data_IF_188879341202
#
_entry.id   IF_188879341202
#
_cell.length_a   1.000
_cell.length_b   1.000
_cell.length_c   1.000
_cell.angle_alpha   90.00
_cell.angle_beta   90.00
_cell.angle_gamma   90.00
#
_symmetry.space_group_name_H-M   'P 1'
#
loop_
_entity.id
_entity.type
_entity.pdbx_description
1 polymer ?
#
# COMPACT_ATOMS: atom_id res chain seq x y z
N UNK A 1 -47.91 10.20 -31.19
CA UNK A 1 -46.74 9.97 -31.57
C UNK A 1 -45.72 11.14 -31.49
N UNK A 2 -46.40 12.73 -31.02
CA UNK A 2 -45.60 13.57 -30.73
C UNK A 2 -45.16 13.73 -29.79
N UNK A 3 -45.84 13.57 -28.66
CA UNK A 3 -45.55 13.29 -26.75
C UNK A 3 -44.56 12.92 -26.74
N UNK A 4 -44.19 11.85 -27.34
CA UNK A 4 -42.77 11.20 -27.00
C UNK A 4 -41.65 11.80 -27.25
N UNK A 5 -41.45 12.76 -28.41
CA UNK A 5 -40.43 13.65 -29.38
C UNK A 5 -40.22 14.46 -28.10
N UNK A 6 -41.65 15.25 -27.83
CA UNK A 6 -41.57 16.29 -26.57
C UNK A 6 -40.92 16.00 -25.51
N UNK A 7 -41.63 15.10 -25.13
CA UNK A 7 -40.96 14.45 -23.82
C UNK A 7 -39.20 14.16 -24.06
N UNK A 8 -38.56 13.52 -25.22
CA UNK A 8 -36.85 13.05 -25.08
C UNK A 8 -36.38 15.00 -25.41
N UNK A 9 -37.24 15.42 -26.15
CA UNK A 9 -36.46 17.06 -26.19
C UNK A 9 -36.18 17.96 -24.85
N UNK A 10 -37.12 17.69 -24.02
CA UNK A 10 -37.35 18.23 -23.00
C UNK A 10 -36.81 17.37 -21.90
N UNK A 11 -36.10 16.11 -21.92
CA UNK A 11 -35.17 15.86 -21.13
C UNK A 11 -33.68 15.72 -21.56
N UNK A 12 -33.40 15.97 -22.79
CA UNK A 12 -32.28 16.45 -23.43
C UNK A 12 -31.84 17.94 -22.51
N UNK A 13 -33.20 18.83 -22.91
CA UNK A 13 -32.69 20.10 -22.28
C UNK A 13 -32.50 20.56 -20.67
N UNK A 14 -33.55 19.31 -19.89
CA UNK A 14 -32.85 18.75 -18.56
C UNK A 14 -31.63 18.90 -18.39
N UNK A 15 -31.20 17.16 -19.02
CA UNK A 15 -29.50 17.36 -18.97
C UNK A 15 -28.89 18.36 -19.38
N UNK A 16 -28.92 18.60 -19.98
CA UNK A 16 -27.80 19.45 -20.80
C UNK A 16 -27.68 20.89 -19.55
N UNK A 17 -28.89 22.03 -18.90
CA UNK A 17 -28.80 22.25 -18.11
C UNK A 17 -28.55 21.81 -16.87
N UNK A 18 -28.66 20.52 -16.37
CA UNK A 18 -27.92 19.94 -15.16
C UNK A 18 -26.18 19.57 -15.34
N UNK A 19 -26.10 19.02 -16.62
CA UNK A 19 -24.07 19.22 -16.93
C UNK A 19 -23.94 20.57 -16.74
N UNK A 20 -24.64 21.87 -17.44
CA UNK A 20 -23.58 23.14 -17.12
C UNK A 20 -23.87 23.23 -15.71
N UNK A 21 -24.84 23.34 -14.49
CA UNK A 21 -24.79 23.58 -13.31
C UNK A 21 -23.44 22.68 -12.70
N UNK A 22 -23.38 21.81 -13.00
CA UNK A 22 -22.61 20.58 -12.24
C UNK A 22 -21.14 21.20 -12.63
N UNK A 23 -21.13 21.48 -13.84
CA UNK A 23 -19.44 22.08 -14.67
C UNK A 23 -19.42 23.04 -13.93
N UNK A 24 -20.27 24.05 -13.55
CA UNK A 24 -19.94 25.48 -12.89
C UNK A 24 -19.90 25.26 -11.31
N UNK A 25 -20.73 24.69 -10.89
CA UNK A 25 -20.17 23.65 -9.34
C UNK A 25 -18.49 23.50 -9.28
N UNK A 26 -18.21 22.24 -9.90
CA UNK A 26 -16.87 21.99 -9.98
C UNK A 26 -15.90 23.10 -10.50
N UNK A 27 -16.21 23.91 -11.17
CA UNK A 27 -14.97 25.03 -11.47
C UNK A 27 -15.68 26.15 -10.22
N UNK A 28 -16.06 26.46 -9.62
CA UNK A 28 -16.90 26.89 -8.17
C UNK A 28 -15.44 26.60 -7.01
N UNK A 29 -15.60 25.08 -7.05
CA UNK A 29 -15.14 24.53 -6.05
C UNK A 29 -14.01 23.47 -6.32
N UNK A 30 -13.15 24.27 -7.54
CA UNK A 30 -12.08 23.87 -8.33
C UNK A 30 -10.55 23.57 -7.03
N UNK A 31 -10.26 25.03 -6.90
CA UNK A 31 -9.74 25.29 -5.67
C UNK A 31 -9.34 24.53 -4.40
N UNK A 32 -10.78 24.04 -3.97
CA UNK A 32 -11.07 23.36 -2.63
C UNK A 32 -10.67 21.84 -2.95
N UNK A 33 -10.86 21.23 -4.34
CA UNK A 33 -10.81 20.15 -4.49
C UNK A 33 -9.35 19.93 -4.64
N UNK A 34 -8.70 20.93 -5.64
CA UNK A 34 -7.54 20.87 -5.54
C UNK A 34 -6.17 21.15 -4.18
N UNK A 35 -6.82 21.87 -3.03
CA UNK A 35 -6.46 21.83 -1.41
C UNK A 35 -6.45 20.51 -1.32
N UNK A 36 -7.65 19.74 -1.43
CA UNK A 36 -7.68 18.37 -0.91
C UNK A 36 -7.20 17.18 -1.71
N UNK A 37 -7.08 17.29 -2.86
CA UNK A 37 -6.20 16.52 -3.31
C UNK A 37 -4.56 16.52 -3.78
N UNK A 38 -4.18 17.96 -3.09
CA UNK A 38 -2.71 18.19 -2.69
C UNK A 38 -2.25 18.16 -1.77
N UNK A 39 -3.28 17.53 -0.49
CA UNK A 39 -3.69 17.23 1.09
C UNK A 39 -3.21 18.69 1.96
N UNK A 40 -3.25 19.68 1.42
CA UNK A 40 -3.16 20.92 2.33
C UNK A 40 -4.43 20.81 3.31
N UNK A 41 -5.31 20.32 2.92
CA UNK A 41 -6.61 20.38 4.05
C UNK A 41 -6.07 19.73 5.36
N UNK A 42 -5.17 18.52 5.40
CA UNK A 42 -4.81 17.79 6.47
C UNK A 42 -3.02 18.43 7.30
N UNK A 43 -3.05 19.42 6.34
CA UNK A 43 -1.57 19.87 7.07
C UNK A 43 -1.67 20.29 8.10
N UNK A 44 -2.63 20.97 8.94
CA UNK A 44 -3.04 21.78 9.90
C UNK A 44 -2.99 21.20 10.70
N UNK A 45 -3.95 20.00 10.54
CA UNK A 45 -4.06 18.65 11.15
C UNK A 45 -3.46 17.59 12.02
N UNK A 46 -2.60 17.84 10.78
CA UNK A 46 -1.03 17.54 11.45
C UNK A 46 -0.15 17.81 11.73
N UNK A 47 -0.02 19.00 11.96
CA UNK A 47 0.63 19.97 12.80
C UNK A 47 -0.10 20.41 14.12
N UNK A 48 -1.66 20.17 14.19
CA UNK A 48 -2.03 20.31 15.20
C UNK A 48 -1.48 19.12 16.33
N UNK A 49 -2.06 17.97 15.44
CA UNK A 49 -1.49 16.42 16.27
C UNK A 49 0.32 16.29 16.88
N UNK A 50 1.12 17.23 16.28
CA UNK A 50 2.58 17.06 16.18
C UNK A 50 2.54 17.89 17.60
N UNK A 51 1.82 18.88 17.84
CA UNK A 51 2.18 20.14 18.69
C UNK A 51 0.99 19.38 19.98
N UNK A 52 0.08 18.58 19.93
CA UNK A 52 -0.28 17.84 21.21
C UNK A 52 0.44 16.38 21.32
N UNK A 53 1.27 15.94 20.69
CA UNK A 53 2.45 15.23 21.03
C UNK A 53 3.44 15.81 21.65
N UNK A 54 3.47 16.91 21.10
CA UNK A 54 4.99 17.67 21.90
C UNK A 54 4.16 17.13 23.25
N UNK A 55 3.48 18.66 23.77
CA UNK A 55 2.92 18.45 25.07
C UNK A 55 2.65 17.12 25.76
N UNK A 56 2.24 16.45 25.39
CA UNK A 56 2.35 15.16 25.76
C UNK A 56 3.33 14.41 26.66
N UNK A 57 4.22 14.09 25.44
CA UNK A 57 5.37 14.00 25.84
C UNK A 57 6.35 14.64 26.78
N UNK A 58 6.18 16.35 26.96
CA UNK A 58 6.99 16.99 27.77
C UNK A 58 5.85 16.58 29.25
N UNK A 59 5.00 16.66 29.06
CA UNK A 59 3.91 15.67 30.13
C UNK A 59 4.28 14.39 31.10
N UNK A 60 5.09 14.03 30.03
CA UNK A 60 5.37 12.39 30.38
C UNK A 60 6.88 12.63 30.77
N UNK A 61 7.43 13.38 30.11
CA UNK A 61 9.10 13.49 31.11
C UNK A 61 8.98 14.10 32.16
N UNK A 62 8.47 15.21 32.42
CA UNK A 62 7.98 15.75 33.74
C UNK A 62 7.72 14.69 34.78
N UNK A 63 6.86 13.88 34.14
CA UNK A 63 6.32 12.69 35.27
C UNK A 63 7.33 11.74 35.54
N UNK A 64 8.23 11.39 34.28
CA UNK A 64 9.37 10.42 34.65
C UNK A 64 10.39 11.02 35.54
N UNK A 65 10.84 12.70 35.83
CA UNK A 65 11.42 13.70 36.28
C UNK A 65 11.15 13.34 38.03
N UNK A 66 9.66 13.19 37.73
CA UNK A 66 9.41 13.43 39.27
C UNK A 66 9.16 11.35 39.66
N UNK A 67 9.60 10.45 38.95
CA UNK A 67 9.90 9.21 39.76
C UNK A 67 10.28 9.43 40.90
N UNK A 68 9.84 8.63 42.03
CA UNK A 68 11.05 8.91 43.10
C UNK A 68 12.30 7.61 42.83
N UNK A 69 13.27 8.11 43.00
CA UNK A 69 14.63 7.20 42.77
C UNK A 69 14.15 5.60 43.13
N UNK A 70 14.17 5.00 42.22
CA UNK A 70 13.89 3.29 42.73
C UNK A 70 14.72 3.56 44.02
N UNK A 71 14.87 2.62 45.30
CA UNK A 71 14.71 2.71 46.29
C UNK A 71 16.26 1.49 46.31
N UNK A 72 17.28 1.66 46.05
CA UNK A 72 18.77 0.75 45.64
C UNK A 72 18.40 0.01 47.08
N UNK A 73 17.54 -1.03 46.87
CA UNK A 73 17.92 -2.17 48.27
C UNK A 73 19.21 -2.10 48.70
N UNK A 74 19.78 -2.57 49.67
CA UNK A 74 20.90 -2.79 49.69
C UNK A 74 21.26 -3.48 50.55
N UNK A 75 22.21 -4.64 49.98
CA UNK A 75 22.46 -5.42 50.10
C UNK A 75 22.12 -7.24 48.97
N UNK A 76 23.29 -7.21 48.26
CA UNK A 76 23.52 -8.64 48.09
C UNK A 76 24.27 -8.51 47.08
N UNK A 77 25.27 -9.14 47.33
CA UNK A 77 26.61 -9.53 46.52
C UNK A 77 26.44 -10.97 45.55
N UNK A 78 27.36 -10.78 44.63
CA UNK A 78 27.72 -11.66 43.81
C UNK A 78 26.49 -12.48 42.94
N UNK A 79 26.53 -12.40 42.04
CA UNK A 79 26.75 -13.41 41.05
C UNK A 79 26.92 -12.86 39.59
N UNK A 80 28.01 -13.20 39.31
CA UNK A 80 28.91 -13.55 37.93
C UNK A 80 28.29 -13.69 36.81
N UNK A 81 27.55 -13.33 35.88
CA UNK A 81 27.57 -13.99 34.80
C UNK A 81 28.18 -13.70 33.46
N UNK A 82 28.86 -14.58 33.87
CA UNK A 82 30.20 -14.46 31.93
C UNK A 82 29.66 -14.97 30.88
N UNK A 83 29.96 -13.54 29.77
CA UNK A 83 29.85 -13.43 28.94
C UNK A 83 30.55 -14.71 28.14
N UNK A 84 30.18 -16.14 27.97
CA UNK A 84 30.82 -17.34 26.85
C UNK A 84 30.50 -16.89 25.62
N UNK A 85 31.15 -16.95 24.81
CA UNK A 85 30.92 -16.72 23.21
C UNK A 85 30.31 -18.27 22.86
N UNK A 86 29.53 -18.30 21.42
CA UNK A 86 29.78 -18.70 20.24
C UNK A 86 29.10 -19.89 19.92
N UNK A 87 28.62 -20.18 18.84
CA UNK A 87 27.51 -21.12 18.09
C UNK A 87 28.11 -22.25 17.85
N UNK A 88 26.87 -23.01 17.73
CA UNK A 88 26.68 -24.53 17.06
C UNK A 88 25.48 -24.82 16.17
N UNK A 89 25.93 -25.03 15.13
CA UNK A 89 24.51 -26.11 14.11
C UNK A 89 24.39 -27.13 14.32
N UNK A 90 23.29 -28.23 13.97
CA UNK A 90 23.45 -29.48 13.64
C UNK A 90 22.43 -30.09 14.47
N UNK A 91 21.38 -31.14 14.46
CA UNK A 91 20.76 -31.98 13.34
C UNK A 91 19.87 -32.34 14.25
N UNK A 92 18.83 -32.33 13.37
CA UNK A 92 18.14 -33.65 12.92
C UNK A 92 17.60 -34.72 14.14
N UNK A 93 16.15 -35.03 14.41
CA UNK A 93 15.54 -35.49 13.51
C UNK A 93 14.34 -36.33 14.30
N UNK A 94 13.12 -37.08 13.56
CA UNK A 94 12.04 -38.12 14.03
C UNK A 94 11.16 -37.38 14.83
N UNK A 95 9.16 -37.72 14.40
CA UNK A 95 8.93 -38.59 13.59
C UNK A 95 7.88 -37.98 13.16
N UNK A 96 7.49 -37.83 11.68
CA UNK A 96 6.67 -39.00 11.49
C UNK A 96 5.52 -39.65 12.03
N UNK A 97 4.01 -39.11 11.37
CA UNK A 97 3.40 -39.69 11.20
C UNK A 97 2.28 -39.27 10.87
N UNK A 98 1.20 -39.44 9.68
CA UNK A 98 1.04 -40.36 8.09
C UNK A 98 -0.29 -39.96 7.30
N UNK A 99 -0.32 -39.04 6.28
CA UNK A 99 -0.99 -40.13 5.17
C UNK A 99 -2.83 -39.75 5.24
N UNK A 100 -3.32 -38.94 3.92
CA UNK A 100 -3.57 -39.46 3.34
C UNK A 100 -5.11 -39.76 2.94
N UNK A 101 -6.03 -39.26 2.28
CA UNK A 101 -7.44 -39.15 1.67
C UNK A 101 -7.82 -38.48 0.98
N UNK A 102 -6.89 -38.11 -0.39
CA UNK A 102 -7.75 -37.87 -1.25
C UNK A 102 -8.94 -38.46 -1.44
N UNK A 103 -10.14 -38.44 -1.81
CA UNK A 103 -11.37 -38.30 -3.12
C UNK A 103 -12.93 -37.47 -2.52
N UNK A 104 -13.18 -36.76 -3.17
CA UNK A 104 -14.00 -36.90 -4.24
C UNK A 104 -15.31 -37.44 -3.94
N UNK A 105 -17.00 -36.85 -3.35
CA UNK A 105 -18.11 -37.31 -3.58
C UNK A 105 -19.13 -36.19 -3.43
N UNK A 106 -19.13 -35.95 -4.69
CA UNK A 106 -20.51 -35.41 -5.04
C UNK A 106 -21.70 -36.60 -5.03
N UNK A 107 -22.82 -36.17 -4.17
CA UNK A 107 -23.99 -36.20 -4.33
C UNK A 107 -25.25 -35.76 -3.30
N UNK A 108 -26.25 -35.07 -3.79
CA UNK A 108 -27.12 -34.77 -3.23
C UNK A 108 -28.12 -35.34 -2.34
N UNK A 109 -29.22 -35.13 -1.32
CA UNK A 109 -29.97 -34.94 -1.47
C UNK A 109 -30.71 -33.97 -0.03
N UNK A 110 -31.02 -32.55 0.01
CA UNK A 110 -32.72 -32.09 -0.25
C UNK A 110 -33.41 -32.71 0.91
N UNK A 111 -33.73 -31.06 1.56
CA UNK A 111 -35.41 -30.81 1.61
C UNK A 111 -35.58 -30.12 2.93
N UNK A 112 -36.15 -29.09 3.66
CA UNK A 112 -36.03 -28.05 4.82
C UNK A 112 -36.14 -26.87 4.42
N UNK A 113 -37.41 -25.88 4.01
CA UNK A 113 -37.79 -24.82 3.75
C UNK A 113 -37.80 -23.50 4.82
N UNK A 114 -36.33 -23.13 4.09
CA UNK A 114 -36.39 -21.18 4.77
C UNK A 114 -36.51 -20.34 3.61
N UNK A 115 -37.56 -19.90 3.41
CA UNK A 115 -37.59 -18.54 2.36
C UNK A 115 -36.50 -17.68 2.76
N UNK A 116 -35.38 -17.62 1.95
CA UNK A 116 -34.27 -16.76 2.10
C UNK A 116 -34.50 -16.20 0.92
N UNK A 117 -34.43 -14.93 0.56
CA UNK A 117 -34.51 -14.58 -0.37
C UNK A 117 -33.06 -14.33 -1.09
N UNK A 118 -33.43 -14.74 -2.69
CA UNK A 118 -31.75 -14.95 -3.38
C UNK A 118 -30.88 -13.64 -3.08
N UNK A 119 -29.96 -13.84 -2.50
CA UNK A 119 -28.62 -12.43 -2.74
C UNK A 119 -28.45 -12.59 -4.21
N UNK A 120 -28.16 -10.93 -4.72
CA UNK A 120 -27.93 -10.85 -6.27
C UNK A 120 -26.94 -11.82 -6.31
N UNK A 121 -26.74 -12.77 -7.55
CA UNK A 121 -25.90 -13.42 -8.15
C UNK A 121 -24.68 -12.99 -8.31
N UNK A 122 -23.53 -13.63 -8.23
CA UNK A 122 -21.72 -12.88 -8.73
C UNK A 122 -21.70 -13.03 -9.83
N UNK A 123 -22.25 -11.66 -10.35
CA UNK A 123 -22.12 -11.25 -11.79
C UNK A 123 -20.45 -11.75 -12.07
N UNK A 124 -20.60 -13.12 -12.74
CA UNK A 124 -19.64 -13.19 -14.04
C UNK A 124 -18.86 -11.95 -14.34
N UNK A 125 -17.77 -11.52 -13.39
CA UNK A 125 -17.07 -10.61 -14.05
C UNK A 125 -16.67 -10.96 -15.33
N UNK A 126 -16.82 -10.87 -16.57
CA UNK A 126 -16.24 -10.60 -17.44
C UNK A 126 -14.31 -10.04 -17.91
N UNK A 127 -13.64 -10.93 -17.79
CA UNK A 127 -12.40 -9.89 -17.69
C UNK A 127 -12.08 -8.51 -18.51
N UNK A 128 -12.48 -7.87 -17.50
CA UNK A 128 -12.14 -6.28 -17.93
C UNK A 128 -10.54 -6.17 -18.45
N UNK A 129 -10.23 -5.47 -19.98
CA UNK A 129 -8.97 -4.62 -19.38
C UNK A 129 -8.30 -4.85 -18.17
N UNK A 130 -7.39 -5.59 -17.78
CA UNK A 130 -6.77 -5.42 -16.67
C UNK A 130 -6.41 -4.06 -16.16
N UNK A 131 -6.75 -3.82 -14.79
CA UNK A 131 -6.83 -2.68 -14.62
C UNK A 131 -5.27 -2.00 -14.44
N UNK A 132 -4.63 -0.80 -15.01
CA UNK A 132 -3.26 -0.62 -15.34
C UNK A 132 -2.78 -0.84 -13.86
N UNK A 133 -1.60 -1.58 -13.88
CA UNK A 133 -0.72 -1.67 -13.15
C UNK A 133 0.04 -0.49 -12.17
N UNK A 134 -0.96 0.18 -11.30
CA UNK A 134 -0.15 1.80 -10.88
C UNK A 134 0.52 1.53 -9.62
N UNK A 135 1.28 2.46 -9.39
CA UNK A 135 2.61 2.84 -8.50
C UNK A 135 1.53 3.35 -7.35
N UNK A 136 0.49 4.05 -7.35
CA UNK A 136 -0.42 3.66 -6.60
C UNK A 136 -1.51 2.89 -5.72
N UNK A 137 -1.58 1.94 -7.04
CA UNK A 137 -1.87 0.26 -6.14
C UNK A 137 -0.79 0.00 -5.11
N UNK A 138 0.26 -0.12 -5.42
CA UNK A 138 1.23 -0.67 -4.98
C UNK A 138 1.01 -0.21 -3.56
N UNK A 139 1.49 1.04 -3.31
CA UNK A 139 1.26 2.38 -1.96
C UNK A 139 0.64 1.84 -1.53
N UNK A 140 -0.95 2.17 -1.50
CA UNK A 140 -2.00 1.68 -0.67
C UNK A 140 -1.66 -0.09 0.07
N UNK A 141 -1.27 -0.63 -0.88
CA UNK A 141 -1.05 -2.19 -0.08
C UNK A 141 0.00 -2.09 0.35
N UNK A 142 0.82 -1.07 0.53
CA UNK A 142 1.62 -1.27 1.13
C UNK A 142 1.65 -0.32 2.93
N UNK A 143 0.65 0.62 2.71
CA UNK A 143 0.11 0.99 4.11
C UNK A 143 -0.79 -0.20 4.92
N UNK A 144 -1.05 -0.67 3.88
CA UNK A 144 -2.29 -2.11 4.79
C UNK A 144 -1.63 -2.86 4.98
N UNK A 145 -0.40 -2.59 4.49
CA UNK A 145 0.99 -3.62 5.30
C UNK A 145 0.66 -5.33 4.73
N UNK A 146 0.11 -5.25 3.34
CA UNK A 146 -0.03 -6.64 2.29
C UNK A 146 1.28 -6.71 2.13
N UNK A 147 2.04 -6.96 2.17
CA UNK A 147 3.43 -7.54 1.39
C UNK A 147 3.55 -8.41 0.27
N UNK A 148 2.37 -9.52 0.33
CA UNK A 148 1.98 -10.20 -0.82
C UNK A 148 1.42 -9.87 -1.69
N UNK A 149 0.51 -9.16 -1.57
CA UNK A 149 -0.09 -8.04 -2.78
C UNK A 149 0.72 -7.11 -3.14
N UNK A 150 1.39 -6.24 -1.96
CA UNK A 150 2.64 -5.34 -2.66
C UNK A 150 3.67 -5.94 -3.58
N UNK A 151 4.32 -7.01 -3.62
CA UNK A 151 4.79 -7.60 -4.36
C UNK A 151 4.66 -8.83 -5.71
N UNK A 152 3.15 -8.68 -5.12
CA UNK A 152 2.48 -9.29 -7.24
C UNK A 152 2.51 -8.26 -7.68
N UNK A 153 2.12 -6.91 -7.10
CA UNK A 153 2.00 -5.99 -8.27
C UNK A 153 3.22 -5.11 -8.58
N UNK A 154 4.18 -5.24 -7.81
CA UNK A 154 5.44 -5.05 -8.07
C UNK A 154 6.47 -6.16 -9.42
N UNK A 155 5.91 -7.40 -9.42
CA UNK A 155 6.17 -8.47 -9.94
C UNK A 155 5.49 -7.77 -11.62
N UNK A 156 4.25 -7.56 -11.59
CA UNK A 156 3.63 -7.06 -12.80
C UNK A 156 4.45 -5.86 -13.22
N UNK A 157 5.36 -4.86 -12.47
CA UNK A 157 5.06 -3.78 -12.48
C UNK A 157 6.63 -3.55 -13.89
N UNK A 158 7.38 -4.26 -12.87
CA UNK A 158 9.12 -4.54 -13.33
C UNK A 158 9.48 -5.76 -14.51
N UNK A 159 8.45 -6.23 -13.70
CA UNK A 159 9.11 -7.59 -15.01
C UNK A 159 9.67 -8.51 -14.21
N UNK A 160 9.51 -8.31 -12.84
CA UNK A 160 10.89 -9.17 -11.88
C UNK A 160 10.10 -10.77 -11.40
N UNK A 161 11.00 -11.25 -11.23
CA UNK A 161 10.36 -12.70 -10.64
C UNK A 161 9.62 -12.47 -8.86
N UNK A 162 8.80 -13.26 -8.98
CA UNK A 162 8.18 -12.97 -8.07
C UNK A 162 8.50 -13.18 -6.58
N UNK A 163 9.10 -14.36 -5.76
CA UNK A 163 10.20 -13.74 -4.76
C UNK A 163 10.92 -12.53 -5.03
N UNK A 164 11.48 -12.26 -6.00
CA UNK A 164 12.57 -11.22 -6.05
C UNK A 164 11.73 -9.77 -5.55
N UNK A 165 10.26 -9.55 -6.56
CA UNK A 165 9.36 -8.21 -6.05
C UNK A 165 8.86 -8.36 -4.72
N UNK A 166 8.95 -9.36 -3.88
CA UNK A 166 8.14 -9.60 -2.91
C UNK A 166 9.36 -9.32 -1.75
N UNK A 167 10.83 -9.35 -1.77
CA UNK A 167 11.81 -9.14 -1.35
C UNK A 167 12.26 -6.90 -1.57
N UNK A 168 11.81 -6.77 -2.79
CA UNK A 168 11.78 -5.70 -3.10
C UNK A 168 10.92 -4.66 -2.11
N UNK A 169 9.42 -5.46 -2.31
CA UNK A 169 8.42 -4.57 -1.37
C UNK A 169 9.00 -4.39 0.18
N UNK A 170 9.24 -5.70 0.63
CA UNK A 170 9.90 -5.64 2.40
C UNK A 170 10.86 -4.53 1.97
N UNK A 171 11.66 -4.25 1.35
CA UNK A 171 13.15 -3.44 1.62
C UNK A 171 12.17 -2.18 1.61
N UNK A 172 11.04 -1.80 0.62
CA UNK A 172 10.37 -0.56 0.63
C UNK A 172 9.57 -0.19 1.81
N UNK A 173 8.87 -1.44 2.60
CA UNK A 173 8.09 -1.11 3.62
C UNK A 173 9.09 -0.43 4.96
N UNK A 174 10.13 -1.65 5.07
CA UNK A 174 11.00 -1.55 5.94
C UNK A 174 11.80 0.06 5.82
N UNK A 175 11.86 0.50 4.21
CA UNK A 175 12.73 1.97 3.98
C UNK A 175 11.40 3.29 4.84
N UNK A 176 10.12 2.86 4.37
CA UNK A 176 8.97 3.96 4.99
C UNK A 176 8.98 4.12 6.15
N UNK A 177 9.01 2.79 7.42
CA UNK A 177 9.03 2.55 8.61
C UNK A 177 10.12 3.45 9.90
N UNK A 178 11.41 3.46 8.67
CA UNK A 178 12.87 3.91 9.13
C UNK A 178 12.73 5.48 8.60
N UNK A 179 12.33 6.14 7.45
CA UNK A 179 12.33 6.99 6.72
C UNK A 179 11.04 7.24 5.73
N UNK A 180 10.24 8.32 6.17
CA UNK A 180 9.05 8.90 5.46
C UNK A 180 9.40 9.29 4.18
N UNK A 181 10.78 9.71 4.10
CA UNK A 181 11.02 10.38 2.71
C UNK A 181 11.41 9.60 1.49
N UNK A 182 11.34 8.19 1.82
CA UNK A 182 11.24 7.30 0.52
C UNK A 182 9.70 7.01 -0.15
N UNK A 183 8.77 7.61 0.46
CA UNK A 183 7.80 7.97 -0.46
C UNK A 183 7.67 9.48 -1.19
N UNK A 184 8.77 9.83 -0.87
CA UNK A 184 9.26 11.33 -1.78
C UNK A 184 10.32 10.92 -3.05
N UNK A 185 11.06 10.13 -2.58
CA UNK A 185 11.54 9.44 -3.26
C UNK A 185 11.31 8.33 -4.61
N UNK A 186 10.31 7.92 -4.20
CA UNK A 186 9.93 7.07 -5.20
C UNK A 186 8.72 8.10 -5.94
N UNK A 187 8.15 8.80 -5.68
CA UNK A 187 7.30 10.09 -6.84
C UNK A 187 8.81 10.49 -7.81
N UNK A 188 9.89 10.71 -7.05
CA UNK A 188 10.90 11.40 -7.93
C UNK A 188 11.08 10.28 -8.70
N UNK A 189 11.22 9.10 -8.99
CA UNK A 189 11.75 8.69 -10.00
C UNK A 189 10.78 8.63 -10.96
N UNK A 190 9.69 8.76 -10.93
CA UNK A 190 8.79 9.33 -12.25
C UNK A 190 9.24 10.41 -12.76
N UNK A 191 9.87 11.55 -12.22
CA UNK A 191 9.63 13.02 -12.98
C UNK A 191 11.57 12.45 -13.69
N UNK A 192 12.44 12.13 -12.61
CA UNK A 192 13.87 11.48 -13.19
C UNK A 192 13.82 10.83 -14.80
N UNK A 193 12.67 9.80 -14.70
CA UNK A 193 12.57 8.77 -15.43
C UNK A 193 12.20 10.25 -16.31
N UNK A 194 11.27 10.88 -16.72
CA UNK A 194 10.55 11.90 -17.35
C UNK A 194 11.71 13.02 -18.19
N UNK A 195 12.36 13.17 -17.53
CA UNK A 195 13.97 14.51 -17.44
C UNK A 195 14.58 13.36 -18.05
N UNK A 196 14.84 12.01 -18.22
CA UNK A 196 16.13 11.55 -18.68
C UNK A 196 16.90 11.50 -17.94
N UNK A 197 17.36 11.66 -16.46
CA UNK A 197 18.28 11.86 -15.53
C UNK A 197 18.49 10.26 -15.06
N UNK A 198 18.96 9.32 -15.90
CA UNK A 198 19.42 8.22 -15.29
C UNK A 198 20.06 7.75 -14.58
N UNK A 199 20.86 8.07 -14.22
CA UNK A 199 21.60 8.07 -12.94
C UNK A 199 21.61 8.60 -11.62
N UNK A 200 20.35 9.58 -11.85
CA UNK A 200 19.51 9.59 -10.59
C UNK A 200 18.35 8.69 -10.33
N UNK A 201 17.57 8.23 -11.29
CA UNK A 201 16.41 6.94 -11.23
C UNK A 201 17.31 5.79 -10.74
N UNK A 202 18.26 5.39 -11.02
CA UNK A 202 18.90 3.96 -10.35
C UNK A 202 19.84 4.47 -9.40
N UNK A 203 20.21 5.32 -8.48
CA UNK A 203 20.32 5.69 -7.35
C UNK A 203 19.10 5.33 -6.49
N UNK A 204 17.80 6.07 -7.05
CA UNK A 204 16.51 6.09 -6.28
C UNK A 204 16.14 4.40 -6.43
N UNK A 205 16.04 4.06 -7.32
CA UNK A 205 16.08 2.16 -7.51
C UNK A 205 16.63 1.56 -6.28
N UNK A 206 17.78 1.98 -6.47
CA UNK A 206 18.68 1.22 -5.18
C UNK A 206 18.38 1.69 -3.73
N UNK A 207 18.24 2.75 -3.66
CA UNK A 207 17.61 3.28 -2.37
C UNK A 207 16.13 3.02 -1.40
N UNK A 208 15.41 2.39 -2.82
CA UNK A 208 13.62 2.73 -2.35
C UNK A 208 13.60 1.12 -2.18
N UNK A 209 14.30 0.27 -3.49
CA UNK A 209 13.75 -1.32 -3.63
C UNK A 209 15.10 -2.17 -3.49
N UNK A 210 16.25 -1.96 -3.46
CA UNK A 210 17.50 -2.66 -2.94
C UNK A 210 18.08 -2.55 -4.33
N UNK A 211 17.84 -2.82 -5.23
CA UNK A 211 17.91 -3.41 -6.86
C UNK A 211 19.18 -2.78 -7.43
N UNK A 212 20.07 -3.67 -7.66
CA UNK A 212 21.54 -3.24 -7.93
C UNK A 212 21.45 -3.98 -9.74
N UNK A 213 22.48 -3.20 -10.44
CA UNK A 213 23.37 -3.74 -11.30
C UNK A 213 22.43 -4.41 -12.39
N UNK A 214 22.76 -5.48 -12.91
CA UNK A 214 21.46 -5.82 -14.24
C UNK A 214 20.14 -5.47 -13.98
N UNK A 215 19.44 -5.58 -12.46
CA UNK A 215 18.57 -5.72 -12.33
C UNK A 215 17.45 -4.04 -12.59
N UNK A 216 18.43 -3.44 -11.60
CA UNK A 216 17.72 -2.00 -12.11
C UNK A 216 18.02 -1.76 -13.45
N UNK A 217 18.71 -2.07 -14.37
CA UNK A 217 18.71 -1.51 -15.67
C UNK A 217 17.55 -2.27 -16.42
N UNK A 218 17.35 -3.86 -16.41
CA UNK A 218 16.10 -4.31 -16.98
C UNK A 218 14.44 -3.07 -16.17
N UNK A 219 14.74 -3.06 -15.33
CA UNK A 219 13.54 -1.92 -14.57
C UNK A 219 13.50 -0.81 -14.90
N UNK A 220 14.29 -0.25 -15.07
CA UNK A 220 14.50 1.02 -15.69
C UNK A 220 13.87 0.57 -17.19
N UNK A 221 14.68 0.04 -18.20
CA UNK A 221 14.39 -0.13 -19.45
C UNK A 221 12.37 -0.49 -19.68
N UNK A 222 12.22 -1.22 -18.69
CA UNK A 222 10.19 -1.93 -18.49
C UNK A 222 9.89 -0.60 -18.17
N UNK A 223 10.36 0.13 -17.26
CA UNK A 223 9.77 1.27 -16.53
C UNK A 223 9.33 2.31 -17.74
N UNK A 224 10.27 2.47 -18.38
CA UNK A 224 10.61 3.36 -19.63
C UNK A 224 9.67 3.25 -20.85
N UNK A 225 9.67 1.62 -21.60
CA UNK A 225 8.75 1.53 -22.32
C UNK A 225 7.44 1.55 -22.09
N UNK A 226 6.74 1.32 -20.87
CA UNK A 226 5.99 1.52 -20.30
C UNK A 226 5.32 2.92 -20.21
N UNK A 227 6.18 3.84 -19.97
CA UNK A 227 6.08 5.34 -20.04
C UNK A 227 5.59 5.98 -21.27
N UNK A 228 6.51 5.30 -22.08
CA UNK A 228 6.55 5.55 -23.23
C UNK A 228 5.03 5.37 -24.61
N UNK A 229 4.88 4.02 -23.51
CA UNK A 229 3.17 3.86 -24.25
C UNK A 229 1.87 4.68 -23.65
N UNK A 230 2.47 5.11 -22.62
CA UNK A 230 1.31 5.95 -21.48
C UNK A 230 1.06 7.14 -22.31
N UNK A 231 2.32 8.18 -22.83
CA UNK A 231 2.29 9.13 -23.36
C UNK A 231 1.86 9.43 -24.91
#
# INVERSE_FOLDING_TARGET
MNDRTQALDLLRRARDILAERVTERVLANKDEILADALGLAHESEIDGLYEQLGVRLAHVNHLLSHLPAEEAAPGGEDDAIELNEQPRAAAEETSRSAELAARDHAHRTAAGPHLALPAPGEMLQLPGPAPAVSFQRFATRIFVGDLDGAGEVLADLFELEAPRARRCAQVFYDGVRHNPTVIGKAAQLRRNLQGGDYAGAMSLLHDCFGLQGIESISVMQTLRARLERSA
#
